data_IF_662714617072
#
_entry.id   IF_662714617072
#
_cell.length_a   1.000
_cell.length_b   1.000
_cell.length_c   1.000
_cell.angle_alpha   90.00
_cell.angle_beta   90.00
_cell.angle_gamma   90.00
#
_symmetry.space_group_name_H-M   'P 1'
#
loop_
_entity.id
_entity.type
_entity.pdbx_description
1 polymer ?
#
# COMPACT_ATOMS: atom_id res chain seq x y z
N UNK A 1 -43.05 -43.51 41.03
CA UNK A 1 -42.21 -43.80 40.08
C UNK A 1 -41.85 -41.90 39.65
N UNK A 2 -40.99 -41.77 40.01
CA UNK A 2 -40.50 -40.45 39.49
C UNK A 2 -39.26 -40.58 38.05
N UNK A 3 -39.86 -40.17 36.45
CA UNK A 3 -39.03 -40.22 35.83
C UNK A 3 -38.14 -38.73 35.89
N UNK A 4 -37.09 -38.98 35.84
CA UNK A 4 -35.72 -38.23 35.26
C UNK A 4 -35.92 -37.36 34.06
N UNK A 5 -35.60 -36.36 33.62
CA UNK A 5 -35.56 -36.18 32.68
C UNK A 5 -34.09 -35.25 32.25
N UNK A 6 -33.36 -36.13 31.57
CA UNK A 6 -32.13 -35.82 31.37
C UNK A 6 -32.00 -34.77 30.33
N UNK A 7 -31.93 -33.16 30.49
CA UNK A 7 -31.98 -32.24 29.07
C UNK A 7 -30.09 -32.42 29.39
N UNK A 8 -29.84 -32.80 27.95
CA UNK A 8 -28.90 -32.65 27.07
C UNK A 8 -28.74 -31.55 26.53
N UNK A 9 -27.76 -30.12 27.09
CA UNK A 9 -27.88 -29.09 26.68
C UNK A 9 -25.97 -28.88 25.69
N UNK A 10 -26.34 -29.06 23.95
CA UNK A 10 -25.58 -29.32 23.62
C UNK A 10 -25.10 -27.89 23.37
N UNK A 11 -23.93 -27.51 23.84
CA UNK A 11 -23.05 -26.35 23.75
C UNK A 11 -22.55 -26.59 22.09
N UNK A 12 -23.21 -25.89 21.17
CA UNK A 12 -22.50 -25.65 20.11
C UNK A 12 -21.23 -24.60 20.04
N UNK A 13 -19.99 -25.10 19.86
CA UNK A 13 -18.94 -24.35 20.30
C UNK A 13 -18.63 -23.66 18.44
N UNK A 14 -19.76 -22.43 18.38
CA UNK A 14 -19.40 -21.65 17.03
C UNK A 14 -18.00 -21.33 17.37
N UNK A 15 -17.45 -22.28 15.93
CA UNK A 15 -15.70 -21.83 15.69
C UNK A 15 -15.84 -20.46 14.46
N UNK A 16 -15.68 -19.55 15.29
CA UNK A 16 -15.50 -18.07 14.91
C UNK A 16 -14.28 -18.33 13.43
N UNK A 17 -14.07 -18.59 12.78
CA UNK A 17 -13.36 -18.74 11.49
C UNK A 17 -12.47 -17.04 11.54
N UNK A 18 -11.38 -16.80 12.27
CA UNK A 18 -11.20 -15.02 11.94
C UNK A 18 -10.52 -15.49 10.94
N UNK A 19 -10.35 -14.94 9.54
CA UNK A 19 -9.50 -15.10 8.77
C UNK A 19 -8.29 -14.46 8.58
N UNK A 20 -7.39 -15.68 9.00
CA UNK A 20 -5.95 -15.10 9.32
C UNK A 20 -5.41 -14.81 8.05
N UNK A 21 -5.88 -15.19 6.84
CA UNK A 21 -4.76 -14.79 5.37
C UNK A 21 -4.85 -13.16 5.26
N UNK A 22 -5.80 -12.48 5.55
CA UNK A 22 -5.03 -10.85 5.24
C UNK A 22 -3.96 -10.86 6.05
N UNK A 23 -3.55 -11.29 7.52
CA UNK A 23 -2.95 -10.51 8.64
C UNK A 23 -1.58 -10.70 8.47
N UNK A 24 -1.43 -12.64 7.82
CA UNK A 24 -0.08 -12.96 7.96
C UNK A 24 0.08 -11.93 6.52
N UNK A 25 -0.28 -12.26 5.04
CA UNK A 25 -0.02 -11.38 3.97
C UNK A 25 0.90 -9.92 4.52
N UNK A 26 0.33 -9.30 5.04
CA UNK A 26 0.47 -8.54 5.57
C UNK A 26 1.94 -7.73 6.56
N UNK A 27 1.81 -8.49 7.13
CA UNK A 27 3.39 -9.06 8.18
C UNK A 27 4.48 -9.43 7.16
N UNK A 28 3.78 -10.16 6.46
CA UNK A 28 4.96 -10.71 5.27
C UNK A 28 5.40 -9.52 4.57
N UNK A 29 4.39 -8.97 3.64
CA UNK A 29 4.71 -7.75 3.03
C UNK A 29 5.39 -6.73 3.60
N UNK A 30 5.26 -6.41 5.04
CA UNK A 30 5.89 -5.16 5.98
C UNK A 30 7.33 -5.86 6.17
N UNK A 31 7.81 -6.75 6.52
CA UNK A 31 8.96 -7.27 6.56
C UNK A 31 9.56 -7.34 5.50
N UNK A 32 9.20 -7.67 4.45
CA UNK A 32 9.68 -7.57 3.42
C UNK A 32 10.45 -6.61 2.94
N UNK A 33 9.41 -5.27 2.90
CA UNK A 33 9.52 -3.71 2.56
C UNK A 33 10.06 -2.76 3.54
N UNK A 34 9.79 -2.86 4.68
CA UNK A 34 10.22 -2.01 5.79
C UNK A 34 11.17 -1.21 5.71
N UNK A 35 12.69 -1.67 5.25
CA UNK A 35 13.48 -1.40 5.23
C UNK A 35 13.70 -0.16 3.74
N UNK A 36 12.85 -1.03 2.66
CA UNK A 36 13.00 -0.53 1.93
C UNK A 36 11.92 1.09 1.46
N UNK A 37 11.12 1.18 2.41
CA UNK A 37 9.87 1.93 3.01
C UNK A 37 10.87 3.46 3.27
N UNK A 38 11.49 2.79 4.64
CA UNK A 38 12.33 3.62 5.34
C UNK A 38 13.75 4.43 4.33
N UNK A 39 14.31 3.54 3.61
CA UNK A 39 15.15 4.30 2.42
C UNK A 39 14.74 5.41 1.82
N UNK A 40 13.80 5.02 1.12
CA UNK A 40 12.78 5.73 0.84
C UNK A 40 12.98 7.16 1.18
N UNK A 41 11.71 6.90 2.63
CA UNK A 41 12.08 8.15 3.42
C UNK A 41 12.89 9.24 3.41
N UNK A 42 14.32 8.27 3.76
CA UNK A 42 15.75 8.98 3.95
C UNK A 42 15.67 9.92 2.31
N UNK A 43 16.11 9.14 1.04
CA UNK A 43 15.61 9.46 0.21
C UNK A 43 14.48 10.71 -0.65
N UNK A 44 13.50 10.31 -0.24
CA UNK A 44 12.86 11.44 -0.78
C UNK A 44 11.85 12.59 0.29
N UNK A 45 11.88 12.10 1.48
CA UNK A 45 11.21 12.70 2.37
C UNK A 45 9.86 12.40 2.97
N UNK A 46 9.00 11.36 1.44
CA UNK A 46 7.95 10.88 1.86
C UNK A 46 7.93 9.61 3.19
N UNK A 47 6.63 10.10 4.06
CA UNK A 47 6.88 8.79 4.73
C UNK A 47 6.43 7.93 5.10
N UNK A 48 7.65 6.73 5.64
CA UNK A 48 7.76 5.22 5.45
C UNK A 48 6.28 4.26 5.63
N UNK A 49 5.66 4.85 6.97
CA UNK A 49 4.35 4.49 7.54
C UNK A 49 3.52 4.60 5.94
N UNK A 50 3.38 5.98 5.02
CA UNK A 50 2.78 6.16 3.86
C UNK A 50 3.05 5.12 2.94
N UNK A 51 4.72 5.05 2.65
CA UNK A 51 5.17 4.29 1.55
C UNK A 51 4.54 2.85 1.66
N UNK A 52 4.52 2.46 2.87
CA UNK A 52 3.85 0.91 2.89
C UNK A 52 2.42 0.61 3.11
N UNK A 53 1.74 1.56 3.59
CA UNK A 53 0.46 1.80 3.66
C UNK A 53 -0.07 1.94 2.01
N UNK A 54 0.31 2.81 1.36
CA UNK A 54 0.26 2.52 -0.07
C UNK A 54 0.19 1.30 -0.99
N UNK A 55 1.80 0.81 -0.55
CA UNK A 55 1.90 -0.90 -1.30
C UNK A 55 0.82 -1.76 -0.63
N UNK A 56 0.79 -2.32 0.50
CA UNK A 56 -0.52 -2.72 1.16
C UNK A 56 -1.47 -2.70 0.50
N UNK A 57 -2.00 -1.37 0.21
CA UNK A 57 -3.26 -1.67 -0.20
C UNK A 57 -3.11 -1.25 -1.91
N UNK A 58 -2.56 -0.97 -2.88
CA UNK A 58 -2.68 -0.94 -4.43
C UNK A 58 -1.89 -1.94 -4.55
N UNK A 59 -1.43 -3.04 -4.27
CA UNK A 59 -0.93 -4.28 -4.27
C UNK A 59 -1.92 -5.35 -4.22
N UNK A 60 -2.68 -5.10 -3.11
CA UNK A 60 -3.56 -5.99 -2.58
C UNK A 60 -2.42 -7.04 -1.14
N UNK A 61 -1.74 -6.16 -0.74
CA UNK A 61 -0.57 -7.00 0.19
C UNK A 61 0.67 -7.80 -0.77
N UNK A 62 0.74 -7.30 -1.76
CA UNK A 62 1.66 -7.52 -2.94
C UNK A 62 1.20 -9.01 -3.71
N UNK A 63 -0.26 -9.41 -2.96
CA UNK A 63 -0.66 -10.59 -4.16
C UNK A 63 -1.55 -10.35 -5.24
N UNK A 64 -1.72 -9.18 -5.87
CA UNK A 64 -2.25 -8.62 -7.29
C UNK A 64 -1.35 -8.79 -7.81
N UNK A 65 -1.97 -9.39 -9.13
CA UNK A 65 -1.13 -9.88 -10.80
C UNK A 65 -0.53 -8.68 -11.11
N UNK A 66 -1.10 -7.61 -10.63
CA UNK A 66 -0.12 -7.07 -11.34
C UNK A 66 1.78 -6.56 -10.65
N UNK A 67 1.16 -6.54 -9.10
CA UNK A 67 2.30 -6.82 -8.40
C UNK A 67 3.40 -8.14 -8.45
N UNK A 68 2.82 -8.90 -8.74
CA UNK A 68 3.20 -10.54 -9.04
C UNK A 68 4.21 -10.69 -10.60
N UNK A 69 3.19 -10.54 -11.55
CA UNK A 69 3.49 -10.48 -12.88
C UNK A 69 4.41 -9.41 -13.45
N UNK A 70 4.41 -8.14 -12.79
CA UNK A 70 4.59 -6.54 -13.40
C UNK A 70 5.51 -6.06 -12.27
N UNK A 71 6.08 -6.85 -11.40
CA UNK A 71 6.72 -5.73 -9.85
C UNK A 71 6.21 -4.59 -9.87
N UNK A 72 4.73 -4.31 -10.16
CA UNK A 72 4.06 -3.04 -9.83
C UNK A 72 3.69 -3.00 -8.42
N UNK A 73 3.75 -2.14 -7.44
CA UNK A 73 3.20 -2.41 -6.07
C UNK A 73 2.52 -1.69 -6.22
N UNK A 74 2.61 -0.15 -6.67
CA UNK A 74 1.70 0.76 -6.56
C UNK A 74 0.72 1.60 -7.94
N UNK A 75 0.27 0.45 -8.88
CA UNK A 75 -0.58 0.40 -10.10
C UNK A 75 -0.17 2.06 -10.48
N UNK A 76 1.14 2.18 -11.36
CA UNK A 76 1.68 3.39 -11.87
C UNK A 76 1.31 2.77 -13.23
N UNK A 77 0.32 3.74 -13.85
CA UNK A 77 -0.26 3.43 -15.32
C UNK A 77 1.18 3.79 -16.51
N UNK A 78 1.21 3.67 -17.45
CA UNK A 78 1.86 4.25 -18.47
C UNK A 78 1.59 5.59 -18.83
N UNK A 79 2.33 6.25 -18.73
CA UNK A 79 2.27 7.57 -19.59
C UNK A 79 2.64 8.18 -20.87
N UNK A 80 2.31 8.73 -21.80
CA UNK A 80 2.98 8.75 -22.92
C UNK A 80 4.35 8.53 -23.38
N UNK A 81 5.27 9.23 -22.31
CA UNK A 81 7.00 9.42 -22.36
C UNK A 81 7.40 7.95 -21.59
N UNK A 82 6.65 6.95 -21.25
CA UNK A 82 7.25 5.84 -20.34
C UNK A 82 7.96 4.64 -22.01
N UNK A 83 8.82 4.26 -22.13
CA UNK A 83 9.63 3.65 -22.62
C UNK A 83 10.34 2.03 -21.93
N UNK A 84 9.98 1.87 -20.71
CA UNK A 84 9.82 0.66 -20.05
C UNK A 84 9.08 -0.42 -20.66
N UNK A 85 9.10 -1.33 -19.73
CA UNK A 85 8.73 -2.43 -20.18
C UNK A 85 6.95 -2.25 -19.38
N UNK A 86 5.84 -2.87 -20.12
CA UNK A 86 4.69 -2.58 -20.10
C UNK A 86 4.16 -3.83 -19.87
N UNK A 87 2.60 -3.61 -18.96
CA UNK A 87 1.74 -4.70 -18.59
C UNK A 87 0.39 -4.33 -18.58
N UNK A 88 -0.42 -4.88 -19.33
CA UNK A 88 -1.73 -4.82 -19.78
C UNK A 88 -2.74 -5.05 -19.11
N UNK A 89 -3.70 -4.96 -18.88
CA UNK A 89 -4.36 -5.57 -17.77
C UNK A 89 -5.68 -4.68 -17.22
N UNK A 90 -6.82 -4.90 -17.06
CA UNK A 90 -8.30 -4.46 -17.18
C UNK A 90 -8.03 -4.09 -15.16
N UNK A 91 -8.64 -2.71 -15.39
CA UNK A 91 -8.98 -1.92 -14.50
C UNK A 91 -9.66 -1.32 -14.01
N UNK A 92 -10.26 -0.77 -13.42
CA UNK A 92 -11.91 0.04 -12.93
C UNK A 92 -12.18 1.17 -13.60
N UNK A 93 -11.38 1.47 -15.17
CA UNK A 93 -11.49 1.81 -16.55
C UNK A 93 -12.72 1.32 -17.12
N UNK A 94 -13.46 2.25 -17.15
CA UNK A 94 -14.90 1.82 -18.45
C UNK A 94 -14.58 2.67 -19.57
N UNK A 95 -15.36 2.02 -20.41
CA UNK A 95 -15.41 2.73 -21.94
C UNK A 95 -17.29 3.64 -21.87
N UNK A 96 -17.06 4.29 -22.87
CA UNK A 96 -18.73 4.72 -22.61
C UNK A 96 -19.53 3.87 -22.91
N UNK A 97 -19.65 2.31 -23.03
CA UNK A 97 -20.23 1.34 -23.21
C UNK A 97 -20.60 0.73 -21.62
N UNK A 98 -19.62 1.37 -20.72
CA UNK A 98 -20.08 0.32 -19.68
C UNK A 98 -19.12 -1.34 -19.35
N UNK A 99 -17.94 -1.19 -20.78
CA UNK A 99 -16.92 -2.39 -21.11
C UNK A 99 -16.00 -1.53 -19.92
N UNK A 100 -15.01 -2.76 -19.05
CA UNK A 100 -13.92 -2.82 -18.60
C UNK A 100 -12.76 -2.28 -19.40
N UNK A 101 -11.96 -1.14 -19.31
CA UNK A 101 -10.82 -0.78 -20.48
C UNK A 101 -9.67 -1.88 -20.19
N UNK A 102 -8.38 -2.32 -21.04
CA UNK A 102 -7.45 -2.79 -20.55
C UNK A 102 -6.06 -1.30 -20.77
N UNK A 103 -5.72 -1.11 -19.43
CA UNK A 103 -5.50 -0.07 -18.98
C UNK A 103 -3.91 -0.77 -19.34
N UNK A 104 -2.70 0.33 -19.70
CA UNK A 104 -1.22 0.47 -19.87
C UNK A 104 -0.60 0.15 -18.19
N UNK A 105 -0.15 -0.24 -17.88
CA UNK A 105 0.79 -0.40 -16.44
C UNK A 105 2.35 -0.22 -16.77
N UNK A 106 3.20 0.76 -15.96
CA UNK A 106 4.60 0.15 -16.10
C UNK A 106 4.79 -1.11 -15.42
N UNK A 107 6.03 -2.34 -16.16
CA UNK A 107 6.09 -3.40 -15.69
C UNK A 107 7.90 -2.97 -15.22
N UNK A 108 8.17 -3.57 -13.95
CA UNK A 108 9.72 -2.95 -13.53
C UNK A 108 10.52 -4.64 -13.47
N UNK A 109 11.78 -4.63 -13.09
CA UNK A 109 12.47 -5.38 -13.36
C UNK A 109 12.64 -6.16 -11.48
N UNK A 110 12.08 -5.37 -10.85
CA UNK A 110 12.17 -5.66 -9.16
C UNK A 110 10.99 -4.60 -8.55
N UNK A 111 10.82 -5.23 -7.44
CA UNK A 111 9.81 -4.12 -6.46
C UNK A 111 10.42 -3.35 -6.01
N UNK A 112 11.41 -3.39 -5.95
CA UNK A 112 12.31 -1.91 -5.58
C UNK A 112 12.76 -0.64 -6.35
N UNK A 113 12.39 -1.09 -8.43
CA UNK A 113 11.99 0.08 -9.48
C UNK A 113 10.78 0.51 -9.11
N UNK A 114 9.49 -0.60 -8.74
CA UNK A 114 8.50 0.46 -8.40
C UNK A 114 8.17 1.29 -7.17
N UNK A 115 8.98 0.99 -6.13
CA UNK A 115 8.91 1.85 -4.77
C UNK A 115 9.61 3.12 -5.19
N UNK A 116 10.82 3.20 -6.05
CA UNK A 116 12.11 4.38 -6.39
C UNK A 116 11.03 5.28 -7.14
N UNK A 117 10.58 4.41 -8.25
CA UNK A 117 9.55 5.16 -9.40
C UNK A 117 8.70 5.59 -9.34
N UNK A 118 7.43 4.89 -7.86
CA UNK A 118 6.36 5.74 -7.20
C UNK A 118 6.60 6.77 -6.50
N UNK A 119 8.05 6.64 -5.81
CA UNK A 119 8.36 7.46 -5.08
C UNK A 119 8.69 9.15 -6.14
N UNK A 120 9.69 9.14 -6.85
CA UNK A 120 9.93 10.15 -8.38
C UNK A 120 8.77 10.90 -8.75
N UNK A 121 7.69 9.86 -9.09
CA UNK A 121 6.21 10.21 -9.52
C UNK A 121 5.86 11.20 -8.51
N UNK A 122 5.53 11.22 -7.34
CA UNK A 122 5.47 11.68 -6.53
C UNK A 122 5.84 13.12 -6.04
N UNK A 123 7.07 13.15 -6.40
CA UNK A 123 8.49 14.59 -6.32
C UNK A 123 8.58 14.79 -7.28
N UNK A 124 8.03 14.51 -8.76
CA UNK A 124 8.21 15.14 -9.76
C UNK A 124 7.09 16.05 -10.40
N UNK A 125 5.83 15.91 -9.77
CA UNK A 125 4.84 16.09 -10.14
C UNK A 125 4.04 17.54 -9.16
N UNK A 126 4.02 18.37 -9.89
CA UNK A 126 3.67 19.59 -9.37
C UNK A 126 2.46 19.52 -8.21
N UNK A 127 1.72 18.44 -8.45
CA UNK A 127 0.30 18.37 -7.81
C UNK A 127 0.54 18.02 -6.78
N UNK A 128 1.84 17.42 -6.57
CA UNK A 128 1.84 17.03 -5.24
C UNK A 128 2.85 17.50 -4.03
N UNK A 129 3.49 18.71 -4.85
CA UNK A 129 4.79 19.24 -4.46
C UNK A 129 4.07 19.69 -2.82
N UNK A 130 3.33 20.22 -2.70
CA UNK A 130 2.79 21.20 -1.37
C UNK A 130 2.77 19.53 -0.47
N UNK A 131 2.67 18.18 -0.33
CA UNK A 131 2.77 17.40 0.45
C UNK A 131 4.26 17.55 1.28
N UNK A 132 5.51 17.99 0.05
CA UNK A 132 6.76 17.83 0.90
C UNK A 132 7.13 19.05 1.90
N UNK A 133 6.20 19.99 2.17
CA UNK A 133 5.83 21.15 3.43
C UNK A 133 5.25 20.28 4.62
N UNK A 134 4.46 18.90 4.78
CA UNK A 134 4.02 18.03 5.99
C UNK A 134 5.34 17.44 6.65
N UNK A 135 5.24 17.45 7.83
CA UNK A 135 5.94 16.63 8.63
C UNK A 135 5.96 15.22 8.32
N UNK A 136 7.04 14.77 7.97
CA UNK A 136 7.24 13.23 8.02
C UNK A 136 6.52 12.07 9.01
N UNK A 137 6.50 12.80 9.86
CA UNK A 137 5.37 12.36 11.44
C UNK A 137 3.96 12.33 11.05
N UNK A 138 3.15 13.26 10.29
CA UNK A 138 2.30 13.65 10.01
C UNK A 138 1.56 12.76 9.31
N UNK A 139 1.47 11.40 9.08
CA UNK A 139 0.84 10.70 7.95
C UNK A 139 -0.65 10.66 7.64
N UNK A 140 -1.35 11.51 8.63
CA UNK A 140 -2.53 11.63 8.32
C UNK A 140 -3.13 12.65 7.82
N UNK A 141 -2.07 14.12 7.83
CA UNK A 141 -1.94 15.15 6.34
C UNK A 141 -1.29 14.39 5.41
N UNK A 142 -0.29 14.09 5.08
CA UNK A 142 -0.24 12.54 4.08
C UNK A 142 -0.84 12.23 3.56
N UNK A 143 -1.71 11.49 4.24
CA UNK A 143 -2.97 10.31 3.88
C UNK A 143 -3.89 11.38 2.57
N UNK A 144 -4.35 12.52 3.31
CA UNK A 144 -5.31 13.56 3.00
C UNK A 144 -5.16 14.20 1.75
N UNK A 145 -3.95 14.95 1.81
CA UNK A 145 -2.84 15.08 0.93
C UNK A 145 -3.42 14.72 -0.54
N UNK A 146 -2.56 13.67 -0.16
CA UNK A 146 -2.48 12.48 -1.68
C UNK A 146 -3.48 12.52 -2.36
N UNK A 147 -4.90 12.46 -1.57
CA UNK A 147 -6.69 12.17 -1.80
C UNK A 147 -6.54 13.39 -2.62
N UNK A 148 -6.46 14.49 -1.64
CA UNK A 148 -7.02 15.62 -2.20
C UNK A 148 -6.29 15.70 -3.63
N UNK A 149 -4.85 15.97 -4.05
CA UNK A 149 -4.21 15.74 -5.14
C UNK A 149 -4.40 14.81 -5.89
N UNK A 150 -5.87 14.19 -6.04
CA UNK A 150 -6.19 13.16 -6.61
C UNK A 150 -4.95 11.83 -7.34
N UNK A 151 -4.51 11.37 -6.38
CA UNK A 151 -3.74 9.88 -6.23
C UNK A 151 -4.62 8.98 -6.96
N UNK A 152 -5.58 8.61 -6.00
CA UNK A 152 -6.85 7.81 -6.00
C UNK A 152 -8.58 8.34 -6.30
N UNK A 153 -9.18 7.92 -6.90
CA UNK A 153 -10.92 8.27 -7.11
C UNK A 153 -11.50 8.26 -5.86
N UNK A 154 -11.43 7.09 -4.69
CA UNK A 154 -11.79 6.51 -3.76
C UNK A 154 -12.04 7.57 -2.73
N UNK A 155 -13.35 7.89 -2.64
CA UNK A 155 -13.52 8.95 -1.66
C UNK A 155 -12.86 8.60 0.07
N UNK A 156 -12.74 7.23 0.24
CA UNK A 156 -12.19 7.12 1.41
C UNK A 156 -10.76 6.71 1.55
N UNK A 157 -10.02 7.27 -0.41
CA UNK A 157 -9.10 6.26 0.19
C UNK A 157 -7.60 6.90 1.39
N UNK A 158 -7.72 8.04 1.59
CA UNK A 158 -6.88 8.61 2.77
C UNK A 158 -7.41 7.95 4.07
N UNK A 159 -8.83 7.50 4.40
CA UNK A 159 -9.02 6.85 5.84
C UNK A 159 -8.33 5.34 5.58
N UNK A 160 -8.49 5.04 4.38
CA UNK A 160 -7.82 3.14 4.12
C UNK A 160 -6.17 3.33 4.65
N UNK A 161 -6.03 4.41 3.97
CA UNK A 161 -4.35 4.41 4.29
C UNK A 161 -4.53 4.76 5.74
N UNK A 162 -4.99 5.03 6.22
CA UNK A 162 -4.39 5.96 7.84
C UNK A 162 -4.76 4.49 8.83
N UNK A 163 -6.09 3.66 8.30
CA UNK A 163 -6.28 2.34 9.19
C UNK A 163 -5.26 1.20 8.73
N UNK A 164 -4.81 1.13 8.00
CA UNK A 164 -3.72 0.41 7.64
C UNK A 164 -2.73 0.75 8.80
N UNK A 165 -1.81 2.08 8.42
CA UNK A 165 -1.04 2.66 9.15
C UNK A 165 -1.31 2.21 10.79
N UNK A 166 -2.47 2.77 11.38
CA UNK A 166 -2.75 2.67 12.71
C UNK A 166 -2.63 0.92 12.85
N UNK A 167 -3.48 0.33 12.57
CA UNK A 167 -3.49 -1.61 12.46
C UNK A 167 -2.81 -2.06 12.64
N UNK A 168 -1.52 -1.69 11.57
CA UNK A 168 0.21 -2.49 11.62
C UNK A 168 1.17 -1.75 12.30
N UNK A 169 0.65 -0.59 12.89
CA UNK A 169 1.74 0.41 13.88
C UNK A 169 2.99 1.23 12.62
N UNK A 170 2.21 1.00 11.53
CA UNK A 170 3.29 1.39 10.83
C UNK A 170 4.21 2.84 10.80
N UNK A 171 3.78 3.76 11.29
CA UNK A 171 4.20 4.97 11.94
C UNK A 171 5.43 4.71 12.81
N UNK A 172 6.06 3.70 12.96
CA UNK A 172 6.88 3.47 13.92
C UNK A 172 8.31 3.27 13.38
N UNK A 173 7.89 3.62 12.08
CA UNK A 173 9.13 3.23 10.83
C UNK A 173 9.33 4.34 10.27
N UNK A 174 8.31 5.85 11.02
CA UNK A 174 8.58 7.20 10.29
C UNK A 174 9.91 7.56 11.18
N UNK A 175 9.97 6.92 12.63
CA UNK A 175 10.74 7.26 13.77
C UNK A 175 12.45 6.40 13.55
N UNK A 176 12.34 5.73 12.47
CA UNK A 176 13.54 4.68 12.12
C UNK A 176 14.82 5.62 11.81
N UNK A 177 15.82 5.64 12.42
CA UNK A 177 17.49 6.08 11.85
C UNK A 177 17.71 6.02 10.71
N UNK A 178 18.28 6.76 9.57
CA UNK A 178 18.67 7.07 9.02
C UNK A 178 19.68 5.86 8.67
N UNK A 179 19.21 4.97 7.32
CA UNK A 179 20.34 3.95 7.39
C UNK A 179 21.61 4.48 6.52
N UNK A 180 22.08 5.50 6.31
CA UNK A 180 23.14 5.96 5.34
C UNK A 180 23.76 6.74 6.46
N UNK A 181 23.24 6.94 7.68
CA UNK A 181 24.20 7.29 8.68
C UNK A 181 25.92 7.32 9.08
N UNK A 182 25.81 5.75 8.63
CA UNK A 182 27.07 5.26 9.13
C UNK A 182 28.01 5.75 7.69
N UNK A 183 28.12 6.60 6.72
CA UNK A 183 28.83 6.70 5.53
C UNK A 183 28.74 8.18 5.72
N UNK A 184 28.37 8.85 6.87
CA UNK A 184 28.68 10.36 7.26
C UNK A 184 29.74 10.50 8.12
N UNK A 185 30.40 9.51 8.57
CA UNK A 185 31.19 9.71 9.57
C UNK A 185 32.34 9.33 9.33
N UNK A 186 33.06 10.09 7.94
CA UNK A 186 34.33 10.59 7.92
C UNK A 186 34.69 12.02 8.02
#
# INVERSE_FOLDING_TARGET
MFKSLLVFITFALVLVSFNHAPESAANEYIEQYKDLAVVEMYRTGIPASITLAQGLHESNYGLSKLALEANNHFGIKCKSWWTGKTYFHKDDDFDANGNLLESCFRAYRSTVDSYVDRSNFLMQSERYKHLFSISKDDYASWAYGLKESGYATDPQYAQKLIEKIIRYELYKYDQSEDPFRHLLKD
#
